data_IF_267283639751
#
_entry.id   IF_267283639751
#
_cell.length_a   1.000
_cell.length_b   1.000
_cell.length_c   1.000
_cell.angle_alpha   90.00
_cell.angle_beta   90.00
_cell.angle_gamma   90.00
#
_symmetry.space_group_name_H-M   'P 1'
#
loop_
_entity.id
_entity.type
_entity.pdbx_description
1 polymer ?
#
# COMPACT_ATOMS: atom_id res chain seq x y z
N UNK A 1 3.16 11.60 40.02
CA UNK A 1 4.54 11.32 39.57
C UNK A 1 4.61 11.05 38.56
N UNK A 2 5.44 11.95 37.76
CA UNK A 2 5.72 11.54 36.11
C UNK A 2 7.25 11.15 36.03
N UNK A 3 7.57 10.60 35.36
CA UNK A 3 9.36 10.30 35.52
C UNK A 3 9.36 9.16 34.18
N UNK A 4 10.73 8.20 33.94
CA UNK A 4 11.17 7.93 33.07
C UNK A 4 12.31 6.31 33.87
N UNK A 5 11.51 4.86 33.10
CA UNK A 5 12.56 3.88 33.47
C UNK A 5 13.98 3.78 32.95
N UNK A 6 14.49 3.94 33.61
CA UNK A 6 15.58 3.40 33.58
C UNK A 6 16.10 1.65 33.44
N UNK A 7 15.81 1.41 33.84
CA UNK A 7 16.39 -0.60 33.59
C UNK A 7 15.21 -1.21 34.55
N UNK A 8 15.13 -2.33 33.53
CA UNK A 8 14.21 -3.68 34.46
C UNK A 8 15.14 -4.31 33.97
N UNK A 9 15.41 -4.86 35.86
CA UNK A 9 15.99 -6.14 35.80
C UNK A 9 15.69 -7.30 35.66
N UNK A 10 15.95 -8.30 34.67
CA UNK A 10 15.11 -9.21 34.18
C UNK A 10 15.33 -10.57 35.29
N UNK A 11 16.09 -10.35 36.39
CA UNK A 11 16.40 -11.61 37.26
C UNK A 11 15.32 -10.77 38.65
N UNK A 12 14.92 -9.90 38.88
CA UNK A 12 14.61 -9.53 40.31
C UNK A 12 12.84 -8.60 40.19
N UNK A 13 12.66 -8.79 38.96
CA UNK A 13 11.12 -8.52 38.81
C UNK A 13 11.06 -7.03 39.37
N UNK A 14 12.10 -6.12 39.31
CA UNK A 14 12.35 -4.91 40.18
C UNK A 14 13.04 -3.78 38.89
N UNK A 15 12.58 -2.84 38.74
CA UNK A 15 12.69 -1.73 38.16
C UNK A 15 13.03 -0.55 38.51
N UNK A 16 13.90 0.77 37.97
CA UNK A 16 14.00 1.89 38.40
C UNK A 16 13.51 2.98 37.77
N UNK A 17 13.18 4.01 38.15
CA UNK A 17 12.33 4.71 37.60
C UNK A 17 12.96 6.08 38.39
N UNK A 18 13.64 7.07 37.08
CA UNK A 18 13.80 8.06 37.66
C UNK A 18 12.63 9.47 37.09
N UNK A 19 12.11 10.03 38.54
CA UNK A 19 11.23 11.17 38.36
C UNK A 19 11.72 12.21 37.81
N UNK A 20 10.92 13.12 37.52
CA UNK A 20 11.35 14.45 37.19
C UNK A 20 11.45 15.30 38.44
N UNK A 21 11.95 15.03 39.40
CA UNK A 21 12.32 15.71 40.62
C UNK A 21 13.73 15.42 40.74
N UNK A 22 14.26 14.16 39.87
CA UNK A 22 15.74 13.94 39.46
C UNK A 22 16.05 12.76 40.34
N UNK A 23 15.24 12.30 41.28
CA UNK A 23 15.10 11.15 42.40
C UNK A 23 15.12 10.37 41.50
N UNK A 24 15.64 8.96 42.26
CA UNK A 24 15.10 7.45 41.84
C UNK A 24 14.54 6.97 42.50
N UNK A 25 13.11 6.43 41.96
CA UNK A 25 12.35 5.55 42.91
C UNK A 25 12.35 3.92 42.26
N UNK A 26 12.58 2.92 43.40
CA UNK A 26 12.60 1.62 43.00
C UNK A 26 11.10 1.11 42.39
N UNK A 27 10.54 0.64 41.91
CA UNK A 27 9.03 -0.43 41.63
C UNK A 27 9.24 -1.57 41.32
N UNK A 28 7.90 -2.36 42.08
CA UNK A 28 8.03 -3.56 41.80
C UNK A 28 7.25 -4.02 40.45
N UNK A 29 7.49 -5.49 40.23
CA UNK A 29 6.56 -5.88 38.50
C UNK A 29 5.03 -6.03 38.72
N UNK A 30 4.61 -6.11 40.04
CA UNK A 30 3.68 -5.61 40.86
C UNK A 30 2.89 -4.94 40.79
N UNK A 31 3.55 -3.64 40.77
CA UNK A 31 3.03 -2.23 40.67
C UNK A 31 2.82 -1.55 39.35
N UNK A 32 3.36 -2.45 38.55
CA UNK A 32 3.23 -2.35 36.65
C UNK A 32 1.87 -2.59 36.32
N UNK A 33 0.81 -1.14 35.72
CA UNK A 33 -0.39 -1.27 35.69
C UNK A 33 -0.52 -1.30 33.70
N UNK A 34 0.23 -1.42 33.18
CA UNK A 34 0.37 -1.27 31.56
C UNK A 34 0.27 -2.97 30.95
N UNK A 35 -0.41 -2.74 30.13
CA UNK A 35 -0.62 -3.91 29.21
C UNK A 35 0.72 -5.14 28.48
N UNK A 36 1.57 -3.84 27.98
CA UNK A 36 2.53 -4.37 27.58
C UNK A 36 4.18 -4.43 28.96
N UNK A 37 4.28 -5.22 28.43
CA UNK A 37 6.33 -5.24 29.18
C UNK A 37 6.84 -3.79 29.35
N UNK A 38 7.27 -3.35 30.90
CA UNK A 38 7.94 -1.94 30.85
C UNK A 38 8.81 -2.29 29.84
N UNK A 39 9.42 -0.38 29.03
CA UNK A 39 10.34 -0.54 28.22
C UNK A 39 11.48 0.39 29.02
N UNK A 40 12.69 0.23 28.38
CA UNK A 40 13.52 1.29 28.82
C UNK A 40 13.40 2.79 28.40
N UNK A 41 13.07 3.86 29.14
CA UNK A 41 13.04 5.44 28.46
C UNK A 41 11.67 5.64 28.20
N UNK A 42 10.55 4.86 28.60
CA UNK A 42 9.18 4.56 28.16
C UNK A 42 8.70 5.87 29.93
N UNK A 43 7.89 6.57 29.08
CA UNK A 43 7.46 7.63 30.35
C UNK A 43 6.27 7.08 31.26
N UNK A 44 6.69 7.58 32.53
CA UNK A 44 5.45 6.71 33.46
C UNK A 44 4.95 7.72 34.39
N UNK A 45 3.63 7.61 34.78
CA UNK A 45 3.28 8.30 36.30
C UNK A 45 3.10 7.23 36.69
N UNK A 46 3.18 7.76 38.19
CA UNK A 46 3.18 6.82 39.29
C UNK A 46 2.72 7.54 40.56
N UNK A 47 2.64 7.34 41.34
CA UNK A 47 2.15 7.32 42.82
C UNK A 47 4.07 6.99 43.94
N UNK A 48 4.46 7.69 44.88
CA UNK A 48 5.28 7.71 45.67
C UNK A 48 4.92 7.48 46.91
N UNK A 49 5.08 6.43 47.77
CA UNK A 49 5.23 6.04 48.92
C UNK A 49 6.19 5.63 49.11
N UNK A 50 6.96 6.24 50.50
CA UNK A 50 7.95 5.60 51.23
C UNK A 50 9.58 5.55 50.26
N UNK A 51 9.09 6.42 49.13
CA UNK A 51 10.58 6.40 48.32
C UNK A 51 10.61 5.28 46.59
N UNK A 52 9.56 4.55 47.27
CA UNK A 52 8.98 3.29 46.73
C UNK A 52 7.74 3.61 45.40
N UNK A 53 7.78 3.10 44.37
CA UNK A 53 6.73 3.87 43.08
C UNK A 53 5.41 2.64 42.98
N UNK A 54 4.90 3.17 43.81
CA UNK A 54 3.16 2.77 43.47
C UNK A 54 2.52 2.72 42.30
N UNK A 55 1.66 2.09 41.75
CA UNK A 55 0.39 2.07 40.65
C UNK A 55 1.68 2.75 39.55
N UNK A 56 2.03 2.04 39.23
CA UNK A 56 3.29 2.31 37.49
C UNK A 56 2.09 2.43 36.88
N UNK A 57 1.80 3.35 35.89
CA UNK A 57 1.15 3.55 34.74
C UNK A 57 2.22 4.25 33.21
N UNK A 58 1.68 3.13 32.30
CA UNK A 58 2.54 3.98 31.21
C UNK A 58 1.55 5.41 30.73
N UNK A 59 2.02 6.28 31.14
CA UNK A 59 1.77 7.73 30.53
C UNK A 59 1.42 7.77 28.74
N UNK A 60 -0.09 7.72 29.02
CA UNK A 60 -0.68 8.06 27.47
C UNK A 60 0.30 9.06 26.73
N UNK A 61 0.83 8.38 25.66
CA UNK A 61 1.97 9.73 25.16
C UNK A 61 3.08 8.74 24.96
N UNK A 62 3.29 7.83 25.66
CA UNK A 62 4.39 6.52 25.19
C UNK A 62 4.47 6.45 23.74
N UNK A 63 3.68 6.80 22.77
CA UNK A 63 3.75 7.03 20.89
C UNK A 63 5.28 7.55 20.57
N UNK A 64 6.15 7.77 21.25
CA UNK A 64 7.14 7.94 21.06
C UNK A 64 8.54 7.54 20.68
N UNK A 65 8.19 6.12 19.64
CA UNK A 65 9.07 5.73 18.70
C UNK A 65 8.31 6.29 17.48
N UNK A 66 9.35 6.87 16.69
CA UNK A 66 9.65 7.95 15.71
C UNK A 66 8.55 9.45 16.00
N UNK A 67 9.17 10.35 16.89
CA UNK A 67 8.43 11.63 17.12
C UNK A 67 9.68 12.29 17.79
N UNK A 68 10.77 12.99 16.84
CA UNK A 68 11.73 14.11 17.47
C UNK A 68 11.00 14.76 18.53
N UNK A 69 11.48 14.64 19.56
CA UNK A 69 10.94 15.46 20.61
C UNK A 69 11.34 17.53 20.06
N UNK A 70 9.87 18.73 20.42
CA UNK A 70 10.33 19.75 20.07
C UNK A 70 11.49 20.37 20.44
N UNK A 71 11.96 20.13 21.13
CA UNK A 71 13.92 20.47 22.04
C UNK A 71 14.79 20.07 20.89
N UNK A 72 14.46 18.71 20.99
CA UNK A 72 15.20 18.03 19.73
C UNK A 72 15.47 18.97 18.27
N UNK A 73 13.95 18.87 18.06
CA UNK A 73 13.76 19.54 16.71
C UNK A 73 14.51 21.25 16.61
N UNK A 74 14.31 21.65 17.50
CA UNK A 74 14.66 23.00 17.46
C UNK A 74 16.22 23.06 17.80
N UNK A 75 16.71 22.22 19.03
CA UNK A 75 18.29 22.24 18.68
C UNK A 75 19.40 21.38 17.38
N UNK A 76 18.24 20.42 16.88
CA UNK A 76 18.94 19.98 15.52
C UNK A 76 18.61 21.49 14.50
N UNK A 77 17.73 22.48 14.67
CA UNK A 77 17.34 23.47 13.62
C UNK A 77 18.65 24.20 14.18
N UNK A 78 19.12 24.65 15.11
CA UNK A 78 20.30 25.45 15.38
C UNK A 78 21.53 24.91 14.85
N UNK A 79 21.46 23.86 14.65
CA UNK A 79 23.11 22.99 14.52
C UNK A 79 23.43 23.60 12.62
N UNK A 80 24.64 23.16 12.52
CA UNK A 80 25.15 23.64 11.11
C UNK A 80 24.23 22.68 9.93
N UNK A 81 24.05 21.34 10.38
CA UNK A 81 23.02 20.80 9.75
C UNK A 81 21.81 21.04 9.24
N UNK A 82 21.07 21.32 10.73
CA UNK A 82 19.72 21.76 10.45
C UNK A 82 19.49 23.40 9.49
N UNK A 83 20.72 24.19 10.02
CA UNK A 83 20.45 25.47 9.10
C UNK A 83 20.38 24.68 7.45
N UNK A 84 21.24 24.46 6.78
CA UNK A 84 21.35 23.90 5.92
C UNK A 84 20.27 23.00 5.39
N UNK A 85 19.43 21.95 6.24
CA UNK A 85 18.07 21.20 6.09
C UNK A 85 17.09 22.76 5.76
N UNK A 86 16.93 23.39 6.71
CA UNK A 86 15.89 24.49 6.46
C UNK A 86 16.01 25.79 5.14
N UNK A 87 17.41 26.07 4.76
CA UNK A 87 18.00 26.40 3.24
C UNK A 87 17.34 26.09 2.39
N UNK A 88 17.52 24.47 2.44
CA UNK A 88 17.20 23.35 0.83
C UNK A 88 15.11 23.22 0.92
N UNK A 89 14.91 23.60 2.21
CA UNK A 89 13.34 23.62 2.10
C UNK A 89 12.66 24.93 1.43
N UNK A 90 13.21 26.07 2.15
CA UNK A 90 13.16 27.41 1.59
C UNK A 90 13.60 27.81 -0.28
N UNK A 91 15.07 26.90 -0.26
CA UNK A 91 15.47 27.15 -1.80
C UNK A 91 14.73 26.42 -3.32
N UNK A 92 14.43 24.62 -2.32
CA UNK A 92 13.74 23.99 -3.06
C UNK A 92 12.81 23.42 -2.90
N UNK A 93 11.34 22.95 -3.84
CA UNK A 93 10.47 22.32 -3.44
C UNK A 93 10.79 20.52 -3.45
N UNK A 94 11.94 20.51 -3.88
CA UNK A 94 12.25 18.93 -4.11
C UNK A 94 12.34 17.94 -3.11
N UNK A 95 13.35 18.80 -1.89
CA UNK A 95 13.04 17.87 -0.72
C UNK A 95 11.81 17.78 0.16
N UNK A 96 11.22 19.08 0.61
CA UNK A 96 9.86 18.94 1.29
C UNK A 96 8.96 17.81 0.39
N UNK A 97 8.46 17.93 -0.92
CA UNK A 97 7.68 16.79 -2.04
C UNK A 97 8.59 15.68 -2.05
N UNK A 98 9.67 15.40 -2.35
CA UNK A 98 10.35 14.26 -1.55
C UNK A 98 10.12 13.03 -0.93
N UNK A 99 9.53 13.77 0.49
CA UNK A 99 9.48 13.39 2.07
C UNK A 99 8.29 13.15 1.64
N UNK A 100 7.25 14.17 1.33
CA UNK A 100 5.90 13.76 1.63
C UNK A 100 5.70 12.44 0.28
N UNK A 101 6.57 11.75 -0.94
CA UNK A 101 6.72 10.38 -1.50
C UNK A 101 6.77 9.46 -1.05
N UNK A 102 8.17 9.55 -0.02
CA UNK A 102 8.25 8.63 0.93
C UNK A 102 7.43 8.32 2.33
N UNK A 103 6.57 9.52 2.52
CA UNK A 103 5.70 9.44 3.65
C UNK A 103 4.31 8.47 2.87
N UNK A 104 3.61 9.05 1.96
CA UNK A 104 3.00 8.53 1.30
C UNK A 104 3.07 7.30 0.59
N UNK A 105 3.77 6.65 0.69
CA UNK A 105 3.94 4.87 0.56
C UNK A 105 4.26 4.08 1.56
N UNK A 106 4.30 5.01 2.90
CA UNK A 106 3.69 3.91 3.68
C UNK A 106 2.01 3.81 4.25
N UNK A 107 1.60 5.15 3.88
CA UNK A 107 0.08 5.51 4.40
C UNK A 107 -0.59 4.26 3.98
N UNK A 108 -1.61 4.21 3.89
CA UNK A 108 -3.12 3.21 3.08
C UNK A 108 -3.09 3.92 1.64
N UNK A 109 -2.81 2.28 1.07
CA UNK A 109 -3.34 2.39 -0.41
C UNK A 109 -4.32 1.80 -0.94
N UNK A 110 -4.70 0.82 -0.44
CA UNK A 110 -6.37 0.04 -0.32
C UNK A 110 -6.83 -0.49 1.03
N UNK A 111 -7.66 0.59 1.05
CA UNK A 111 -8.87 0.16 2.06
C UNK A 111 -10.52 -0.71 2.20
N UNK A 112 -10.46 -1.70 2.82
CA UNK A 112 -11.37 -2.70 2.78
C UNK A 112 -11.74 -2.35 4.04
N UNK A 113 -13.27 -2.78 4.68
CA UNK A 113 -13.85 -3.00 5.88
C UNK A 113 -13.01 -4.02 7.11
N UNK A 114 -12.39 -4.90 6.39
CA UNK A 114 -11.61 -6.02 6.96
C UNK A 114 -10.48 -5.48 6.82
N UNK A 115 -9.72 -4.89 6.01
CA UNK A 115 -8.24 -4.65 5.89
C UNK A 115 -7.78 -3.38 5.08
N UNK A 116 -6.69 -2.87 5.64
CA UNK A 116 -6.49 -1.13 5.13
C UNK A 116 -5.08 -2.26 4.81
N UNK A 117 -4.24 -1.60 3.61
CA UNK A 117 -2.80 -1.84 3.07
C UNK A 117 -2.01 -0.81 2.88
N UNK A 118 -0.78 -0.70 3.02
CA UNK A 118 -0.09 0.13 2.43
C UNK A 118 0.62 -0.24 1.38
N UNK A 119 1.34 0.69 0.69
CA UNK A 119 1.83 0.42 -0.96
C UNK A 119 2.83 -1.59 -0.21
N UNK A 120 3.79 -0.90 0.46
CA UNK A 120 4.54 -2.65 0.64
C UNK A 120 3.55 -3.81 1.08
N UNK A 121 2.23 -3.56 1.45
CA UNK A 121 1.16 -4.73 1.58
C UNK A 121 0.31 -5.67 0.74
N UNK A 122 0.58 -4.70 -0.49
CA UNK A 122 -0.80 -4.76 -1.66
C UNK A 122 0.31 -6.20 -2.36
N UNK A 123 1.11 -6.61 -2.25
CA UNK A 123 1.40 -7.63 -3.06
C UNK A 123 0.55 -8.86 -2.24
N UNK A 124 0.47 -8.95 -1.06
CA UNK A 124 -0.56 -9.83 -0.15
C UNK A 124 -2.10 -9.89 -0.19
N UNK A 125 -2.74 -8.78 -0.88
CA UNK A 125 -3.91 -8.46 -1.48
C UNK A 125 -4.17 -9.76 -2.61
N UNK A 126 -2.83 -9.39 -3.62
CA UNK A 126 -3.01 -9.91 -4.92
C UNK A 126 -2.97 -11.48 -5.06
N UNK A 127 -1.98 -11.80 -3.61
CA UNK A 127 -1.89 -13.44 -3.29
C UNK A 127 -3.33 -13.88 -2.61
N UNK A 128 -3.70 -13.52 -1.77
CA UNK A 128 -5.61 -13.30 -1.17
C UNK A 128 -6.39 -13.49 -2.18
N UNK A 129 -6.00 -13.00 -3.08
CA UNK A 129 -7.54 -12.79 -4.39
C UNK A 129 -7.30 -14.58 -5.01
N UNK A 130 -6.43 -14.98 -4.84
CA UNK A 130 -7.00 -16.48 -5.25
C UNK A 130 -6.18 -16.65 -6.57
N UNK A 131 -4.78 -15.99 -7.12
CA UNK A 131 -4.53 -16.59 -8.64
C UNK A 131 -3.74 -17.92 -8.36
N UNK A 132 -4.56 -18.91 -8.26
CA UNK A 132 -4.09 -20.43 -8.32
C UNK A 132 -3.49 -20.45 -10.23
N UNK A 133 -2.62 -20.44 -10.72
CA UNK A 133 -1.84 -20.42 -11.67
C UNK A 133 -2.43 -22.01 -12.40
N UNK A 134 -2.23 -22.68 -11.74
CA UNK A 134 -3.46 -24.06 -11.89
C UNK A 134 -4.69 -24.11 -12.44
N UNK A 135 -5.38 -22.88 -11.90
CA UNK A 135 -7.16 -23.18 -12.44
C UNK A 135 -6.72 -22.50 -13.46
N UNK A 136 -5.88 -21.43 -13.96
CA UNK A 136 -6.02 -20.38 -14.68
C UNK A 136 -5.39 -21.54 -16.50
N UNK A 137 -4.50 -22.44 -15.83
CA UNK A 137 -3.55 -23.15 -17.12
C UNK A 137 -5.26 -24.05 -17.49
N UNK A 138 -5.78 -25.24 -16.13
CA UNK A 138 -6.91 -25.39 -16.79
C UNK A 138 -8.15 -24.87 -17.43
N UNK A 139 -8.55 -23.55 -17.26
CA UNK A 139 -9.31 -22.64 -18.30
C UNK A 139 -8.17 -22.24 -19.22
N UNK A 140 -7.23 -22.23 -19.73
CA UNK A 140 -6.88 -22.71 -20.97
C UNK A 140 -7.27 -24.13 -21.79
N UNK A 141 -6.94 -24.48 -20.99
CA UNK A 141 -7.39 -25.72 -22.06
C UNK A 141 -8.41 -26.36 -22.36
N UNK A 142 -9.42 -25.62 -21.20
CA UNK A 142 -10.76 -25.64 -21.66
C UNK A 142 -11.30 -25.10 -22.41
N UNK A 143 -10.86 -23.76 -22.97
CA UNK A 143 -11.13 -22.97 -23.96
C UNK A 143 -10.71 -23.25 -25.40
N UNK A 144 -9.43 -24.12 -25.31
CA UNK A 144 -8.58 -24.52 -26.69
C UNK A 144 -9.40 -25.97 -26.91
N UNK A 145 -10.47 -27.04 -26.30
CA UNK A 145 -11.28 -27.91 -26.24
C UNK A 145 -12.54 -27.45 -26.88
N UNK A 146 -12.55 -25.63 -26.33
CA UNK A 146 -14.49 -25.15 -26.67
C UNK A 146 -14.12 -24.65 -28.03
N UNK A 147 -12.93 -24.00 -28.87
CA UNK A 147 -12.60 -23.74 -29.61
C UNK A 147 -12.25 -24.28 -30.76
N UNK A 148 -12.14 -25.93 -30.19
CA UNK A 148 -11.99 -27.27 -31.79
C UNK A 148 -13.35 -27.20 -31.34
N UNK A 149 -14.23 -27.28 -30.47
CA UNK A 149 -15.38 -27.93 -30.61
C UNK A 149 -16.38 -27.00 -31.60
N UNK A 150 -16.26 -25.96 -31.05
CA UNK A 150 -17.17 -24.86 -32.02
C UNK A 150 -16.42 -24.61 -33.54
N UNK A 151 -15.32 -25.25 -33.88
CA UNK A 151 -14.90 -25.08 -35.14
C UNK A 151 -15.62 -26.21 -35.79
N UNK A 152 -15.76 -27.75 -34.83
CA UNK A 152 -16.51 -28.54 -35.65
C UNK A 152 -17.89 -28.19 -35.72
N UNK A 153 -18.71 -28.09 -34.83
CA UNK A 153 -20.03 -27.63 -35.18
C UNK A 153 -20.15 -26.85 -36.17
N UNK A 154 -19.12 -25.94 -36.51
CA UNK A 154 -19.65 -24.54 -37.35
C UNK A 154 -19.32 -25.31 -38.43
N UNK A 155 -18.24 -26.71 -38.73
CA UNK A 155 -18.21 -27.26 -39.81
C UNK A 155 -19.46 -28.17 -40.17
N UNK A 156 -20.09 -28.81 -39.74
CA UNK A 156 -21.11 -29.42 -39.44
C UNK A 156 -22.66 -28.78 -39.87
N UNK A 157 -22.79 -27.36 -39.19
CA UNK A 157 -23.63 -26.36 -39.69
C UNK A 157 -23.92 -26.03 -40.55
N UNK A 158 -22.75 -25.84 -41.50
CA UNK A 158 -22.35 -25.59 -42.99
C UNK A 158 -22.55 -26.99 -44.38
N UNK A 159 -22.62 -28.08 -43.08
CA UNK A 159 -22.46 -29.20 -44.39
C UNK A 159 -24.80 -29.69 -44.00
N UNK A 160 -24.89 -29.62 -42.91
CA UNK A 160 -26.60 -30.29 -42.28
C UNK A 160 -27.29 -29.00 -42.54
N UNK A 161 -26.87 -27.69 -42.26
CA UNK A 161 -27.48 -26.63 -42.30
C UNK A 161 -27.84 -26.26 -40.67
N UNK A 162 -28.28 -25.38 -39.72
CA UNK A 162 -27.89 -24.93 -39.01
C UNK A 162 -29.27 -26.06 -37.81
N UNK A 163 -30.66 -25.67 -38.83
CA UNK A 163 -31.56 -26.72 -37.86
C UNK A 163 -31.25 -28.16 -37.52
N UNK A 164 -30.94 -28.75 -38.29
CA UNK A 164 -29.86 -30.55 -38.36
C UNK A 164 -30.28 -30.63 -36.81
N UNK A 165 -30.73 -31.14 -35.77
CA UNK A 165 -30.92 -32.06 -34.47
C UNK A 165 -29.09 -32.27 -34.39
N UNK A 166 -28.38 -32.22 -33.15
CA UNK A 166 -27.59 -32.48 -32.45
C UNK A 166 -27.57 -33.74 -31.66
N UNK A 167 -26.51 -34.86 -32.51
CA UNK A 167 -26.74 -35.99 -32.00
C UNK A 167 -26.00 -36.42 -31.01
N UNK A 168 -25.76 -35.32 -29.82
CA UNK A 168 -25.50 -35.54 -28.73
C UNK A 168 -26.46 -36.16 -27.88
N UNK A 169 -27.60 -35.49 -27.82
CA UNK A 169 -28.91 -35.58 -26.59
C UNK A 169 -30.41 -35.91 -27.33
N UNK A 170 -30.38 -35.47 -28.46
CA UNK A 170 -31.61 -35.29 -29.73
C UNK A 170 -32.62 -34.53 -28.81
N UNK A 171 -32.46 -33.48 -28.07
CA UNK A 171 -32.56 -32.15 -27.68
C UNK A 171 -31.85 -30.66 -27.71
N UNK A 172 -32.14 -30.40 -29.03
CA UNK A 172 -31.42 -29.22 -29.81
C UNK A 172 -30.90 -29.24 -31.32
N UNK A 173 -30.63 -28.30 -31.84
CA UNK A 173 -30.21 -28.58 -33.57
C UNK A 173 -28.53 -27.71 -33.38
N UNK A 174 -27.84 -27.77 -34.48
CA UNK A 174 -26.47 -27.27 -34.37
C UNK A 174 -26.12 -25.92 -34.27
N UNK A 175 -27.18 -25.22 -34.31
CA UNK A 175 -27.28 -23.26 -34.31
C UNK A 175 -27.34 -23.26 -32.88
N UNK A 176 -28.28 -23.44 -32.16
CA UNK A 176 -28.44 -23.57 -30.49
C UNK A 176 -27.10 -24.13 -30.01
N UNK A 177 -26.44 -24.66 -30.24
CA UNK A 177 -25.34 -25.83 -29.84
C UNK A 177 -24.12 -24.78 -30.24
N UNK A 178 -24.23 -24.25 -31.24
CA UNK A 178 -23.14 -23.64 -31.60
C UNK A 178 -22.77 -21.87 -30.80
N UNK A 179 -24.39 -21.41 -30.85
CA UNK A 179 -24.46 -20.26 -29.70
C UNK A 179 -24.42 -20.87 -28.13
N UNK A 180 -24.39 -21.87 -27.85
CA UNK A 180 -24.21 -22.06 -25.90
C UNK A 180 -22.67 -21.93 -26.38
N UNK A 181 -22.14 -22.87 -26.85
CA UNK A 181 -20.09 -23.02 -27.31
C UNK A 181 -19.83 -21.54 -27.18
N UNK A 182 -20.30 -20.84 -28.26
CA UNK A 182 -19.48 -19.53 -28.35
C UNK A 182 -19.88 -18.52 -27.00
N UNK A 183 -20.43 -18.30 -26.26
CA UNK A 183 -21.56 -17.97 -25.17
C UNK A 183 -20.14 -18.49 -23.96
N UNK A 184 -20.30 -20.00 -23.94
CA UNK A 184 -19.19 -20.14 -22.73
C UNK A 184 -17.95 -19.91 -23.20
N UNK A 185 -17.10 -19.56 -24.61
CA UNK A 185 -16.09 -19.15 -24.95
C UNK A 185 -15.84 -17.64 -24.65
N UNK A 186 -17.39 -17.08 -24.47
CA UNK A 186 -16.83 -15.51 -24.14
C UNK A 186 -16.98 -15.46 -22.95
N UNK A 187 -17.47 -16.10 -21.64
CA UNK A 187 -17.42 -16.40 -20.72
C UNK A 187 -15.93 -16.78 -20.12
N UNK A 188 -15.07 -17.95 -20.57
CA UNK A 188 -13.75 -18.73 -20.17
C UNK A 188 -13.08 -17.51 -20.27
N UNK A 189 -13.18 -16.40 -21.83
CA UNK A 189 -12.45 -15.98 -22.33
C UNK A 189 -12.39 -14.34 -21.64
N UNK A 190 -13.29 -14.04 -20.98
CA UNK A 190 -13.37 -13.16 -19.67
C UNK A 190 -12.06 -13.40 -18.64
N UNK A 191 -12.65 -14.55 -18.21
CA UNK A 191 -12.23 -14.86 -16.86
C UNK A 191 -10.96 -14.80 -17.20
N UNK A 192 -10.20 -15.24 -18.45
CA UNK A 192 -8.90 -15.66 -18.17
C UNK A 192 -8.30 -14.28 -18.61
N UNK A 193 -8.71 -13.47 -19.17
CA UNK A 193 -8.47 -12.07 -19.69
C UNK A 193 -8.26 -11.24 -18.60
N UNK A 194 -9.05 -11.33 -17.46
CA UNK A 194 -8.99 -10.50 -16.13
C UNK A 194 -7.76 -11.38 -15.61
N UNK A 195 -7.71 -12.69 -15.39
CA UNK A 195 -6.31 -12.79 -14.45
C UNK A 195 -5.31 -12.85 -15.30
N UNK A 196 -5.25 -12.80 -16.33
CA UNK A 196 -3.57 -12.14 -17.06
C UNK A 196 -3.59 -10.86 -16.76
N UNK A 197 -4.98 -9.91 -17.15
CA UNK A 197 -4.38 -8.59 -16.72
C UNK A 197 -3.96 -8.32 -15.08
N UNK A 198 -4.79 -9.32 -13.85
CA UNK A 198 -4.13 -9.03 -12.46
C UNK A 198 -3.05 -9.58 -12.39
N UNK A 199 -2.42 -10.66 -13.47
CA UNK A 199 -0.86 -10.73 -12.92
C UNK A 199 -0.17 -9.90 -13.89
N UNK A 200 -0.44 -8.95 -14.92
CA UNK A 200 0.30 -8.47 -16.01
C UNK A 200 0.86 -7.31 -14.48
N UNK A 201 -0.71 -6.85 -14.17
CA UNK A 201 -0.69 -5.79 -13.15
C UNK A 201 0.23 -5.94 -11.71
N UNK A 202 0.07 -7.07 -10.89
CA UNK A 202 1.12 -7.78 -10.29
C UNK A 202 2.30 -7.67 -10.09
N UNK A 203 2.69 -8.01 -11.43
CA UNK A 203 4.28 -7.77 -11.85
C UNK A 203 4.67 -6.30 -12.15
N UNK A 204 3.80 -5.29 -12.85
CA UNK A 204 3.91 -4.11 -12.73
C UNK A 204 3.98 -3.77 -11.40
N UNK A 205 3.58 -4.12 -10.14
CA UNK A 205 3.66 -3.40 -9.13
C UNK A 205 4.87 -3.44 -8.81
N UNK A 206 5.86 -4.06 -9.13
CA UNK A 206 7.14 -4.18 -8.75
C UNK A 206 8.06 -2.90 -8.95
N UNK A 207 7.95 -1.97 -10.03
CA UNK A 207 8.04 -0.93 -10.26
C UNK A 207 7.47 0.22 -9.66
N UNK A 208 6.95 0.30 -8.58
CA UNK A 208 6.02 1.39 -7.16
C UNK A 208 7.13 1.21 -6.29
N UNK A 209 8.19 0.34 -6.34
CA UNK A 209 9.54 0.44 -5.18
C UNK A 209 10.35 1.83 -6.02
N UNK A 210 10.23 1.73 -7.32
CA UNK A 210 11.57 2.94 -7.92
C UNK A 210 11.25 4.28 -7.61
N UNK A 211 9.80 4.55 -7.09
CA UNK A 211 9.40 5.88 -6.36
C UNK A 211 10.25 5.97 -5.07
N UNK A 212 10.78 4.96 -4.15
CA UNK A 212 10.96 5.03 -2.88
C UNK A 212 12.44 5.60 -3.08
N UNK A 213 13.25 4.67 -4.20
CA UNK A 213 14.76 4.95 -4.52
C UNK A 213 15.28 6.22 -5.36
N UNK A 214 13.75 6.76 -6.54
CA UNK A 214 14.15 8.15 -6.80
C UNK A 214 13.52 9.42 -5.73
N UNK A 215 12.78 8.84 -4.82
CA UNK A 215 12.83 9.89 -3.77
C UNK A 215 14.24 10.37 -2.95
N UNK A 216 14.78 9.36 -2.41
CA UNK A 216 15.90 8.68 -2.03
C UNK A 216 17.03 9.16 -2.64
N UNK A 217 17.37 9.19 -3.77
CA UNK A 217 18.16 9.35 -4.85
C UNK A 217 18.11 11.31 -4.90
N UNK A 218 16.69 12.03 -5.18
CA UNK A 218 16.63 13.04 -4.97
C UNK A 218 17.39 14.05 -3.97
N UNK A 219 16.84 13.06 -2.78
CA UNK A 219 17.22 13.80 -1.40
C UNK A 219 18.80 13.88 -1.42
N UNK A 220 19.11 12.75 -1.56
CA UNK A 220 20.78 12.23 -1.96
C UNK A 220 21.46 13.86 -2.82
N UNK A 221 20.82 14.07 -4.17
CA UNK A 221 21.07 15.16 -5.03
C UNK A 221 20.85 16.68 -4.25
N UNK A 222 19.77 16.55 -3.49
CA UNK A 222 19.73 18.04 -2.93
C UNK A 222 21.15 18.00 -1.98
N UNK A 223 21.41 17.54 -1.31
CA UNK A 223 22.74 17.17 -0.60
C UNK A 223 23.85 17.66 -1.23
N UNK A 224 24.07 17.06 -2.32
CA UNK A 224 25.11 17.19 -3.32
C UNK A 224 25.27 18.52 -3.53
N UNK A 225 24.45 19.36 -4.34
CA UNK A 225 23.76 20.59 -4.94
C UNK A 225 24.30 20.26 -6.38
N UNK A 226 23.65 19.11 -6.75
CA UNK A 226 23.33 18.90 -7.79
C UNK A 226 22.68 19.58 -8.36
N UNK A 227 22.73 19.52 -10.53
CA UNK A 227 21.21 20.17 -11.12
C UNK A 227 19.78 18.89 -11.12
N UNK A 228 18.79 19.40 -10.31
CA UNK A 228 17.76 18.59 -9.66
C UNK A 228 17.31 18.48 -10.72
N UNK A 229 16.72 19.09 -11.91
CA UNK A 229 15.61 19.28 -12.68
C UNK A 229 15.50 17.86 -13.40
N UNK A 230 16.47 16.99 -13.63
CA UNK A 230 16.35 15.27 -14.72
C UNK A 230 15.74 14.58 -13.45
N UNK A 231 15.97 15.03 -12.54
CA UNK A 231 15.69 13.96 -11.04
C UNK A 231 14.57 14.38 -10.36
N UNK A 232 13.70 15.38 -10.70
CA UNK A 232 12.47 15.98 -10.34
C UNK A 232 12.05 15.07 -11.28
N UNK A 233 12.07 15.19 -12.60
CA UNK A 233 10.84 14.72 -13.26
C UNK A 233 11.32 13.04 -13.58
N UNK A 234 12.42 12.61 -12.83
CA UNK A 234 12.36 11.01 -12.82
C UNK A 234 11.24 10.57 -11.63
N UNK A 235 11.58 11.33 -10.76
CA UNK A 235 10.90 11.29 -9.09
C UNK A 235 9.42 11.25 -9.17
N UNK A 236 9.09 12.26 -10.33
CA UNK A 236 7.77 12.81 -10.35
C UNK A 236 7.04 11.54 -11.24
N UNK A 237 7.81 11.11 -12.06
CA UNK A 237 7.37 9.94 -12.83
C UNK A 237 6.96 8.51 -12.43
N UNK A 238 8.02 8.50 -11.24
CA UNK A 238 7.99 7.27 -10.64
C UNK A 238 6.60 7.38 -9.70
N UNK A 239 6.95 8.61 -8.78
CA UNK A 239 5.63 9.06 -7.58
C UNK A 239 3.99 8.64 -8.71
N UNK A 240 4.18 9.33 -10.03
CA UNK A 240 3.04 9.01 -10.25
C UNK A 240 2.66 7.62 -10.65
N UNK A 241 3.45 6.95 -11.61
CA UNK A 241 3.08 5.21 -11.65
C UNK A 241 3.43 4.34 -10.28
N UNK A 242 3.64 4.46 -9.46
CA UNK A 242 2.96 3.72 -8.03
C UNK A 242 1.75 4.00 -8.19
N UNK A 243 1.63 5.71 -7.51
CA UNK A 243 0.14 6.11 -7.40
C UNK A 243 -0.89 5.36 -8.14
N UNK A 244 -0.88 5.47 -9.74
CA UNK A 244 -1.52 4.58 -10.12
C UNK A 244 -1.56 3.01 -10.89
N UNK A 245 -0.14 2.31 -10.34
CA UNK A 245 -0.32 1.11 -10.46
C UNK A 245 -1.24 0.53 -9.17
N UNK A 246 -1.51 1.32 -8.23
CA UNK A 246 -2.30 1.01 -7.29
C UNK A 246 -3.97 1.39 -7.68
N UNK A 247 -4.56 2.13 -8.53
CA UNK A 247 -5.52 2.26 -9.15
C UNK A 247 -6.04 0.80 -10.28
N UNK A 248 -4.75 0.71 -11.23
CA UNK A 248 -4.90 -0.20 -11.84
C UNK A 248 -5.04 -1.72 -11.02
N UNK A 249 -4.41 -1.79 -10.05
CA UNK A 249 -4.80 -3.63 -9.27
C UNK A 249 -6.43 -3.35 -8.43
N UNK A 250 -6.88 -2.41 -8.44
CA UNK A 250 -8.28 -2.28 -7.68
C UNK A 250 -8.86 -2.54 -9.22
N UNK A 251 -8.71 -1.43 -10.04
CA UNK A 251 -9.34 -2.03 -11.75
C UNK A 251 -9.48 -3.73 -11.78
N UNK A 252 -8.14 -4.03 -11.92
CA UNK A 252 -7.99 -5.76 -12.26
C UNK A 252 -8.84 -6.73 -11.18
N UNK A 253 -8.60 -6.07 -9.57
CA UNK A 253 -9.40 -7.50 -8.59
C UNK A 253 -10.92 -7.20 -8.89
N UNK A 254 -11.33 -5.72 -8.97
CA UNK A 254 -12.78 -5.83 -9.33
C UNK A 254 -13.33 -6.40 -10.59
N UNK A 255 -12.42 -6.44 -11.86
CA UNK A 255 -12.51 -7.18 -12.94
C UNK A 255 -12.27 -8.53 -13.41
N UNK A 256 -11.82 -8.95 -11.95
CA UNK A 256 -11.78 -10.74 -12.32
C UNK A 256 -12.86 -11.16 -11.12
N UNK A 257 -13.10 -10.40 -10.19
CA UNK A 257 -14.43 -10.75 -9.43
C UNK A 257 -15.95 -10.20 -10.36
N UNK A 258 -15.63 -9.45 -11.02
CA UNK A 258 -16.98 -9.65 -11.99
C UNK A 258 -17.07 -10.90 -13.10
N UNK A 259 -15.42 -11.22 -13.47
CA UNK A 259 -15.63 -12.57 -14.67
C UNK A 259 -15.57 -13.55 -13.77
N UNK A 260 -15.55 -13.68 -12.45
CA UNK A 260 -15.95 -15.22 -12.16
C UNK A 260 -17.13 -15.59 -11.03
N UNK A 261 -18.25 -14.22 -10.84
CA UNK A 261 -19.05 -14.32 -9.91
C UNK A 261 -20.68 -14.64 -11.28
N UNK A 262 -21.23 -14.80 -10.84
CA UNK A 262 -22.57 -15.24 -11.47
C UNK A 262 -23.60 -14.33 -11.88
N UNK A 263 -23.69 -13.24 -10.60
CA UNK A 263 -23.80 -11.66 -10.23
C UNK A 263 -23.04 -10.82 -11.06
N UNK A 264 -22.35 -10.97 -11.53
CA UNK A 264 -21.59 -10.52 -12.26
C UNK A 264 -20.40 -8.97 -11.60
N UNK A 265 -21.61 -8.31 -12.72
CA UNK A 265 -21.61 -6.39 -12.45
C UNK A 265 -22.54 -5.81 -10.95
N UNK A 266 -23.28 -6.94 -11.03
CA UNK A 266 -23.75 -6.08 -9.33
C UNK A 266 -22.55 -6.59 -7.89
N UNK A 267 -22.64 -7.57 -8.00
CA UNK A 267 -21.71 -8.43 -6.96
C UNK A 267 -20.26 -7.01 -6.93
N UNK A 268 -19.33 -6.65 -8.14
CA UNK A 268 -18.76 -6.17 -8.41
C UNK A 268 -18.80 -4.49 -7.92
N UNK A 269 -20.05 -4.29 -8.32
CA UNK A 269 -20.59 -2.61 -7.84
C UNK A 269 -20.80 -2.83 -6.25
N UNK A 270 -21.24 -3.22 -5.60
CA UNK A 270 -20.88 -3.59 -4.28
C UNK A 270 -19.68 -3.18 -4.03
N UNK A 271 -19.00 -4.35 -4.36
CA UNK A 271 -17.26 -4.47 -4.25
C UNK A 271 -16.73 -3.02 -3.96
N UNK A 272 -16.97 -2.09 -5.27
CA UNK A 272 -16.08 -1.39 -5.43
C UNK A 272 -16.99 -0.22 -4.20
N UNK A 273 -18.28 -0.40 -4.01
CA UNK A 273 -18.45 0.74 -2.33
C UNK A 273 -17.74 0.60 -1.62
N UNK A 274 -17.06 -0.93 -1.41
CA UNK A 274 -15.95 -1.53 0.14
C UNK A 274 -14.74 -1.43 -0.32
N UNK A 275 -14.26 -1.08 -1.80
CA UNK A 275 -12.70 -1.56 -1.99
C UNK A 275 -12.35 0.43 -1.93
N UNK A 276 -11.85 1.08 -1.15
CA UNK A 276 -11.71 2.22 -1.62
C UNK A 276 -10.52 2.35 -1.27
N UNK A 277 -9.43 3.54 -2.49
CA UNK A 277 -8.60 3.98 -2.59
C UNK A 277 -7.75 5.11 -1.91
N UNK A 278 -7.17 4.15 -0.53
CA UNK A 278 -6.56 5.07 0.44
C UNK A 278 -5.64 6.37 0.42
N UNK A 279 -5.28 7.10 1.17
CA UNK A 279 -5.17 8.26 0.81
C UNK A 279 -3.25 8.73 0.56
N UNK A 280 -2.51 7.63 0.58
CA UNK A 280 -1.40 7.49 -0.30
C UNK A 280 -1.20 7.43 -1.78
N UNK A 281 -2.02 6.91 -1.99
CA UNK A 281 -1.98 6.93 -3.90
C UNK A 281 -2.17 8.53 -4.45
N UNK A 282 -2.98 8.94 -3.31
CA UNK A 282 -3.49 10.44 -3.75
C UNK A 282 -2.83 11.25 -3.83
N UNK A 283 -1.86 11.08 -2.24
CA UNK A 283 -0.69 11.77 -2.27
C UNK A 283 0.82 11.82 -3.23
N UNK A 284 0.80 10.55 -3.66
CA UNK A 284 1.66 9.97 -4.76
C UNK A 284 1.13 10.61 -5.72
N UNK A 285 0.45 10.65 -6.39
CA UNK A 285 0.35 11.46 -7.83
C UNK A 285 0.12 12.92 -7.78
N UNK A 286 -1.06 13.37 -6.40
CA UNK A 286 0.13 15.24 -6.55
C UNK A 286 1.49 15.36 -6.35
N UNK A 287 1.95 14.73 -5.28
CA UNK A 287 3.59 15.06 -5.50
C UNK A 287 4.02 14.78 -6.50
N UNK A 288 3.80 13.70 -7.31
CA UNK A 288 4.41 13.80 -8.40
C UNK A 288 3.79 14.35 -9.42
N UNK A 289 3.12 14.80 -9.71
CA UNK A 289 2.21 15.88 -10.51
C UNK A 289 3.29 16.95 -9.82
N UNK A 290 3.16 17.66 -8.59
CA UNK A 290 4.24 18.91 -8.57
C UNK A 290 5.42 18.82 -8.66
N UNK A 291 6.18 17.61 -8.42
CA UNK A 291 7.56 17.22 -8.68
C UNK A 291 7.91 17.40 -10.43
N UNK A 292 7.23 17.25 -10.99
CA UNK A 292 7.35 17.23 -12.23
C UNK A 292 6.99 18.94 -12.91
N UNK A 293 6.17 19.64 -12.40
CA UNK A 293 5.44 20.78 -12.51
C UNK A 293 6.87 21.62 -12.13
N UNK A 294 7.61 21.23 -10.93
CA UNK A 294 8.69 21.80 -10.59
C UNK A 294 10.07 21.77 -11.46
N UNK A 295 10.08 20.65 -12.08
CA UNK A 295 11.29 19.95 -12.96
C UNK A 295 11.52 20.96 -14.02
N UNK A 296 10.00 21.09 -14.70
CA UNK A 296 10.11 22.46 -15.68
C UNK A 296 9.75 23.71 -15.53
N UNK A 297 9.42 24.07 -13.78
CA UNK A 297 10.18 25.56 -14.06
C UNK A 297 8.66 26.42 -14.01
N UNK A 298 7.64 25.56 -14.04
CA UNK A 298 6.16 26.09 -13.60
C UNK A 298 5.88 26.86 -12.71
N UNK A 299 6.25 25.84 -11.10
CA UNK A 299 6.07 25.76 -9.97
C UNK A 299 7.30 26.11 -8.99
N UNK A 300 7.20 27.65 -8.40
CA UNK A 300 8.49 28.05 -7.37
C UNK A 300 8.32 27.61 -6.06
N UNK A 301 9.02 27.86 -4.88
CA UNK A 301 8.87 27.38 -3.89
C UNK A 301 8.12 28.55 -3.27
N UNK A 302 7.24 28.44 -2.31
CA UNK A 302 6.19 29.31 -2.07
C UNK A 302 7.08 30.07 -0.67
N UNK A 303 7.62 29.46 -0.29
CA UNK A 303 8.54 29.73 1.09
C UNK A 303 9.94 30.80 0.69
N UNK A 304 9.98 30.51 -0.51
CA UNK A 304 11.48 31.24 -1.01
C UNK A 304 11.13 32.53 -1.56
N UNK A 305 10.32 33.20 -0.43
CA UNK A 305 10.00 34.48 -0.78
C UNK A 305 9.50 35.20 0.06
N UNK A 306 10.60 35.54 1.42
CA UNK A 306 10.58 36.39 2.36
C UNK A 306 11.90 37.09 2.70
#
# INVERSE_FOLDING_TARGET
MKGKILGVATEQLAGAITGDDGKRYRYDAAEWRGERAASVGASVDFDVEGGVARDVYPAVGGFAGVGASATSVEALARSPGGERVISLFRNTLALPVALVVLVAFFLPALSSPVKTVSQFGLDKVVASTGLNLDEAEVGRRRLADLERDIARFRTEAAHRGAEAPDGVYGYGNVGNRLESLEEQRSEIRKGLGAVDFLKTVNTALILRFTALIAAAWLIWQTWTGAALRPWELAAGAAAILAGGLTFLLKSAILGLLSAMNPMGEAAAAQMDSLVSIGIGPWLLLAAGVILIASGLGLVRNPLGRA
#
